data_IF_040681349077
#
_entry.id   IF_040681349077
#
_cell.length_a   1.000
_cell.length_b   1.000
_cell.length_c   1.000
_cell.angle_alpha   90.00
_cell.angle_beta   90.00
_cell.angle_gamma   90.00
#
_symmetry.space_group_name_H-M   'P 1'
#
loop_
_entity.id
_entity.type
_entity.pdbx_description
1 polymer ?
#
# COMPACT_ATOMS: atom_id res chain seq x y z
N UNK A 1 -30.18 44.72 11.02
CA UNK A 1 -30.58 43.90 12.71
C UNK A 1 -29.05 43.29 12.49
N UNK A 2 -28.71 43.28 13.84
CA UNK A 2 -27.32 42.60 14.22
C UNK A 2 -27.42 41.02 14.00
N UNK A 3 -26.90 40.31 13.25
CA UNK A 3 -27.24 38.66 13.23
C UNK A 3 -26.40 38.58 14.76
N UNK A 4 -26.93 37.59 14.68
CA UNK A 4 -26.47 36.76 16.57
C UNK A 4 -25.36 36.04 16.09
N UNK A 5 -24.08 36.29 16.22
CA UNK A 5 -23.09 36.02 16.43
C UNK A 5 -23.31 34.30 16.74
N UNK A 6 -23.17 33.63 15.51
CA UNK A 6 -23.30 31.95 15.60
C UNK A 6 -22.36 31.38 16.35
N UNK A 7 -22.53 30.54 17.25
CA UNK A 7 -21.40 30.26 17.98
C UNK A 7 -20.54 29.13 17.22
N UNK A 8 -19.77 29.96 16.72
CA UNK A 8 -18.77 29.53 15.43
C UNK A 8 -17.91 28.49 15.47
N UNK A 9 -17.88 27.94 16.92
CA UNK A 9 -16.73 26.96 17.70
C UNK A 9 -18.13 25.42 17.58
N UNK A 10 -19.13 25.79 17.97
CA UNK A 10 -20.63 24.77 17.68
C UNK A 10 -20.52 24.37 16.04
N UNK A 11 -20.51 25.15 15.37
CA UNK A 11 -20.70 25.12 13.86
C UNK A 11 -19.46 24.49 13.25
N UNK A 12 -18.13 24.69 13.30
CA UNK A 12 -16.92 24.31 13.35
C UNK A 12 -17.32 22.76 13.78
N UNK A 13 -17.16 22.53 14.69
CA UNK A 13 -17.78 21.13 15.71
C UNK A 13 -18.37 20.81 14.79
N UNK A 14 -19.76 20.84 14.07
CA UNK A 14 -20.40 20.25 13.61
C UNK A 14 -20.22 19.69 12.05
N UNK A 15 -19.55 20.88 11.14
CA UNK A 15 -19.23 20.51 10.00
C UNK A 15 -17.95 19.85 9.97
N UNK A 16 -17.09 19.14 11.26
CA UNK A 16 -16.22 18.40 11.31
C UNK A 16 -16.53 17.24 11.44
N UNK A 17 -17.62 17.01 12.34
CA UNK A 17 -18.71 15.51 12.36
C UNK A 17 -19.12 15.45 11.39
N UNK A 18 -19.62 15.91 10.16
CA UNK A 18 -20.38 16.02 8.96
C UNK A 18 -19.26 15.39 8.05
N UNK A 19 -18.52 15.74 8.21
CA UNK A 19 -17.21 15.50 7.18
C UNK A 19 -16.67 14.23 7.09
N UNK A 20 -16.22 14.03 9.17
CA UNK A 20 -15.85 13.10 9.06
C UNK A 20 -16.83 11.54 8.66
N UNK A 21 -17.96 11.93 8.82
CA UNK A 21 -19.12 11.02 8.42
C UNK A 21 -19.11 10.76 6.52
N UNK A 22 -18.87 11.66 6.33
CA UNK A 22 -19.07 11.56 4.64
C UNK A 22 -17.45 10.80 4.11
N UNK A 23 -16.39 10.99 4.71
CA UNK A 23 -14.97 10.44 4.47
C UNK A 23 -15.05 8.74 4.73
N UNK A 24 -15.40 8.59 6.36
CA UNK A 24 -15.38 7.05 6.81
C UNK A 24 -16.20 6.66 5.90
N UNK A 25 -17.35 7.47 5.35
CA UNK A 25 -18.49 6.14 4.56
C UNK A 25 -18.22 5.78 2.91
N UNK A 26 -17.24 7.00 2.67
CA UNK A 26 -16.56 6.90 1.39
C UNK A 26 -15.51 5.39 1.30
N UNK A 27 -14.65 6.27 2.24
CA UNK A 27 -13.48 5.14 2.83
C UNK A 27 -14.09 3.70 2.64
N UNK A 28 -14.60 3.27 3.93
CA UNK A 28 -15.58 1.67 3.74
C UNK A 28 -16.19 1.69 2.30
N UNK A 29 -16.71 2.30 1.51
CA UNK A 29 -17.28 1.61 0.72
C UNK A 29 -16.27 1.38 -0.70
N UNK A 30 -15.29 2.01 -0.80
CA UNK A 30 -13.99 1.57 -1.33
C UNK A 30 -13.71 0.36 -1.13
N UNK A 31 -13.43 -0.14 -2.45
CA UNK A 31 -13.18 -1.87 -2.53
C UNK A 31 -11.72 -1.98 -3.31
N UNK A 32 -9.97 -1.76 -3.00
CA UNK A 32 -9.66 -1.67 -3.10
C UNK A 32 -9.10 -3.37 -3.30
N UNK A 33 -7.82 -3.75 -4.12
CA UNK A 33 -7.89 -4.69 -5.00
C UNK A 33 -6.65 -5.23 -4.58
N UNK A 34 -5.23 -4.15 -4.02
CA UNK A 34 -4.35 -5.24 -3.96
C UNK A 34 -3.93 -6.13 -2.99
N UNK A 35 -5.07 -6.05 -1.85
CA UNK A 35 -4.76 -7.19 -0.91
C UNK A 35 -4.88 -8.90 -1.43
N UNK A 36 -5.10 -9.01 -2.75
CA UNK A 36 -5.21 -10.26 -3.64
C UNK A 36 -3.84 -10.56 -4.05
N UNK A 37 -3.11 -9.49 -4.03
CA UNK A 37 -1.63 -9.98 -4.77
C UNK A 37 -0.56 -9.37 -3.83
N UNK A 38 -0.49 -8.59 -2.73
CA UNK A 38 0.32 -8.51 -1.65
C UNK A 38 -0.43 -8.63 -0.16
N UNK A 39 0.36 -8.80 0.76
CA UNK A 39 0.19 -8.65 2.26
C UNK A 39 0.13 -7.36 2.70
N UNK A 40 -0.34 -7.24 3.94
CA UNK A 40 -0.28 -6.02 4.61
C UNK A 40 0.42 -6.59 5.83
N UNK A 41 2.06 -5.49 5.65
CA UNK A 41 2.62 -5.84 7.42
C UNK A 41 2.75 -4.23 7.82
N UNK A 42 2.53 -4.32 9.27
CA UNK A 42 2.56 -3.14 10.16
C UNK A 42 4.00 -2.50 10.19
N UNK A 43 4.08 -1.55 10.02
CA UNK A 43 5.47 -0.28 10.13
C UNK A 43 4.79 0.61 10.57
N UNK A 44 6.18 0.55 11.81
CA UNK A 44 6.01 1.94 12.97
C UNK A 44 7.62 2.23 12.92
N UNK A 45 8.76 1.63 11.88
CA UNK A 45 9.57 2.41 12.17
C UNK A 45 9.91 3.80 10.60
N UNK A 46 10.87 4.57 10.88
CA UNK A 46 11.34 5.35 9.40
C UNK A 46 11.73 4.40 8.25
N UNK A 47 12.28 3.21 8.51
CA UNK A 47 12.82 2.26 7.42
C UNK A 47 12.28 1.08 7.98
N UNK A 48 11.27 -0.10 7.62
CA UNK A 48 11.18 -1.39 7.65
C UNK A 48 12.71 -1.81 7.49
N UNK A 49 12.72 -3.25 7.73
CA UNK A 49 14.08 -3.60 7.69
C UNK A 49 13.44 -5.12 7.37
N UNK A 50 13.50 -6.21 6.34
CA UNK A 50 13.36 -7.21 6.22
C UNK A 50 13.88 -8.33 6.07
N UNK A 51 14.72 -8.71 7.24
CA UNK A 51 15.47 -9.20 7.30
C UNK A 51 15.29 -11.22 6.85
N UNK A 52 14.16 -11.62 6.79
CA UNK A 52 13.05 -13.02 6.39
C UNK A 52 12.82 -13.23 5.04
N UNK A 53 13.00 -12.17 4.13
CA UNK A 53 12.50 -12.30 2.91
C UNK A 53 13.61 -13.05 2.20
N UNK A 54 14.03 -13.45 2.30
CA UNK A 54 15.26 -14.66 1.84
C UNK A 54 15.30 -15.66 2.35
N UNK A 55 15.08 -16.41 3.48
CA UNK A 55 15.44 -17.35 4.54
C UNK A 55 14.02 -18.16 4.77
N UNK A 56 12.76 -18.28 3.89
CA UNK A 56 11.93 -19.11 3.73
C UNK A 56 12.01 -20.39 3.81
N UNK A 57 12.42 -21.69 3.90
CA UNK A 57 12.44 -22.88 3.59
C UNK A 57 11.66 -22.78 3.22
N UNK A 58 11.80 -23.99 1.99
CA UNK A 58 10.81 -24.34 0.94
C UNK A 58 10.53 -26.13 2.07
N UNK A 59 9.39 -26.30 1.43
CA UNK A 59 8.95 -27.21 2.03
C UNK A 59 9.45 -29.02 1.46
N UNK A 60 9.81 -29.38 2.46
CA UNK A 60 10.62 -30.86 1.78
C UNK A 60 10.06 -32.06 2.43
N UNK A 61 9.99 -33.17 1.52
CA UNK A 61 9.14 -34.31 2.07
C UNK A 61 10.33 -35.07 3.46
N UNK A 62 10.02 -35.31 4.43
CA UNK A 62 10.14 -35.90 5.50
C UNK A 62 10.39 -37.40 5.60
N UNK A 63 12.02 -37.09 5.32
CA UNK A 63 12.55 -38.87 4.85
C UNK A 63 13.61 -39.32 5.82
N UNK A 64 14.30 -37.77 6.73
CA UNK A 64 14.91 -38.09 7.67
C UNK A 64 14.98 -37.47 9.11
N UNK A 65 16.22 -37.03 9.54
CA UNK A 65 15.88 -36.30 10.51
C UNK A 65 16.11 -34.80 10.11
N UNK A 66 15.46 -33.59 10.77
CA UNK A 66 15.39 -32.10 10.52
C UNK A 66 16.78 -31.67 10.41
N UNK A 67 16.55 -31.07 8.55
CA UNK A 67 17.70 -30.11 8.62
C UNK A 67 17.95 -29.03 9.07
N UNK A 68 17.73 -28.24 9.71
CA UNK A 68 18.47 -26.63 10.10
C UNK A 68 19.01 -26.04 8.95
N UNK A 69 18.21 -25.14 8.57
CA UNK A 69 18.66 -24.14 7.41
C UNK A 69 18.80 -22.99 8.02
N UNK A 70 20.40 -22.38 8.58
CA UNK A 70 21.08 -21.18 8.51
C UNK A 70 20.25 -19.81 7.76
N UNK A 71 20.06 -19.10 8.29
CA UNK A 71 19.18 -17.82 8.00
C UNK A 71 20.42 -16.84 7.54
N UNK A 72 20.33 -16.56 6.54
CA UNK A 72 21.25 -14.95 5.77
C UNK A 72 21.10 -13.99 6.12
N UNK A 73 22.15 -13.07 6.01
CA UNK A 73 21.64 -11.66 6.62
C UNK A 73 21.10 -10.46 5.93
N UNK A 74 21.28 -10.57 4.20
CA UNK A 74 20.69 -9.69 3.86
C UNK A 74 19.32 -9.15 4.03
N UNK A 75 19.29 -7.62 3.82
CA UNK A 75 18.40 -7.32 4.85
C UNK A 75 17.56 -5.83 3.46
N UNK A 76 16.25 -6.58 3.07
CA UNK A 76 15.50 -5.98 2.30
C UNK A 76 14.72 -4.52 3.39
N UNK A 77 15.42 -3.30 2.46
CA UNK A 77 14.50 -2.18 3.43
C UNK A 77 13.39 -1.51 2.20
N UNK A 78 12.38 -0.90 2.99
CA UNK A 78 11.50 -0.38 2.51
C UNK A 78 11.25 0.87 3.61
N UNK A 79 11.81 2.41 3.18
CA UNK A 79 11.20 3.67 3.43
C UNK A 79 9.97 4.09 3.51
N UNK A 80 9.41 4.71 4.70
CA UNK A 80 8.25 4.76 4.35
C UNK A 80 7.88 6.22 3.90
N UNK A 81 7.29 6.62 3.24
CA UNK A 81 6.78 7.69 2.65
C UNK A 81 5.45 8.35 3.20
N UNK A 82 5.15 9.54 3.30
CA UNK A 82 4.09 10.40 3.58
C UNK A 82 3.26 10.49 2.48
N UNK A 83 1.71 10.26 2.05
CA UNK A 83 1.20 11.39 1.08
C UNK A 83 0.19 11.79 2.15
N UNK A 84 -0.52 12.95 1.27
CA UNK A 84 -1.70 13.81 1.56
C UNK A 84 -2.48 13.79 0.28
N UNK A 85 -3.85 14.64 1.02
CA UNK A 85 -4.82 15.00 0.29
C UNK A 85 -5.03 16.10 0.60
N UNK A 86 -5.12 17.45 0.94
CA UNK A 86 -5.63 18.92 1.43
C UNK A 86 -6.73 19.63 0.62
N UNK A 87 -7.79 19.66 1.36
CA UNK A 87 -8.98 20.46 0.95
C UNK A 87 -9.33 21.52 2.04
N UNK A 88 -9.01 22.59 1.24
CA UNK A 88 -9.62 23.99 1.72
C UNK A 88 -11.56 24.72 1.85
N UNK A 89 -11.63 25.27 2.43
CA UNK A 89 -12.98 25.28 2.66
C UNK A 89 -12.79 26.96 2.99
N UNK A 90 -13.58 27.60 2.33
CA UNK A 90 -13.92 29.39 2.33
C UNK A 90 -14.56 29.44 3.63
N UNK A 91 -14.45 30.58 3.96
CA UNK A 91 -15.29 31.22 5.82
C UNK A 91 -16.16 31.33 5.18
N UNK A 92 -16.67 32.28 3.96
CA UNK A 92 -17.88 32.54 3.32
C UNK A 92 -18.69 31.77 3.16
N UNK A 93 -18.40 30.20 2.88
CA UNK A 93 -19.35 29.61 2.66
C UNK A 93 -19.43 28.90 3.63
N UNK A 94 -19.00 28.77 4.89
CA UNK A 94 -19.64 28.38 6.48
C UNK A 94 -20.10 29.22 6.96
N UNK A 95 -19.66 30.90 6.29
CA UNK A 95 -21.37 31.66 6.85
C UNK A 95 -22.31 31.81 6.32
N UNK A 96 -22.48 31.20 4.86
CA UNK A 96 -23.73 31.22 4.13
C UNK A 96 -24.11 30.20 3.88
N UNK A 97 -23.92 28.76 4.75
CA UNK A 97 -24.63 27.43 4.81
C UNK A 97 -23.99 26.75 3.72
N UNK A 98 -23.16 27.16 2.85
CA UNK A 98 -22.47 26.67 1.40
C UNK A 98 -22.05 25.18 1.50
N UNK A 99 -22.02 24.48 2.63
CA UNK A 99 -21.39 23.18 3.26
C UNK A 99 -21.44 21.95 2.28
N UNK A 100 -22.85 21.77 1.45
CA UNK A 100 -23.01 20.88 1.05
C UNK A 100 -22.51 20.53 -0.17
N UNK A 101 -21.53 21.76 -0.93
CA UNK A 101 -20.27 21.89 -2.22
C UNK A 101 -19.52 20.94 -2.15
N UNK A 102 -18.86 20.99 -0.68
CA UNK A 102 -17.48 19.91 -0.39
C UNK A 102 -17.67 18.88 -0.16
N UNK A 103 -19.16 18.00 -0.55
CA UNK A 103 -18.95 16.81 0.05
C UNK A 103 -18.44 15.74 -1.28
N UNK A 104 -19.01 16.63 -2.00
CA UNK A 104 -18.09 15.48 -3.70
C UNK A 104 -16.48 15.83 -3.40
N UNK A 105 -15.83 16.77 -2.99
CA UNK A 105 -14.56 17.00 -2.67
C UNK A 105 -14.01 16.27 -1.68
N UNK A 106 -14.47 16.12 -0.18
CA UNK A 106 -14.25 15.09 0.75
C UNK A 106 -14.48 12.92 0.17
N UNK A 107 -15.91 13.21 -0.53
CA UNK A 107 -15.65 12.07 -0.79
C UNK A 107 -14.60 11.40 -1.38
N UNK A 108 -14.26 12.43 -2.77
CA UNK A 108 -13.31 12.07 -3.82
C UNK A 108 -11.77 11.39 -3.00
N UNK A 109 -11.51 12.67 -2.07
CA UNK A 109 -10.63 12.59 -0.94
C UNK A 109 -10.31 11.13 -0.48
N UNK A 110 -11.52 10.59 0.56
CA UNK A 110 -11.70 9.28 0.98
C UNK A 110 -11.46 8.39 -0.29
N UNK A 111 -12.08 8.53 -1.34
CA UNK A 111 -11.89 7.22 -2.47
C UNK A 111 -10.42 6.72 -2.73
N UNK A 112 -9.64 8.24 -3.06
CA UNK A 112 -8.12 8.19 -3.72
C UNK A 112 -7.72 7.41 -2.11
N UNK A 113 -8.05 7.99 -0.36
CA UNK A 113 -6.96 7.46 0.64
C UNK A 113 -7.30 5.81 0.23
N UNK A 114 -8.18 5.35 0.11
CA UNK A 114 -8.88 3.96 0.27
C UNK A 114 -8.14 3.37 -0.55
N UNK A 115 -8.07 3.78 -1.95
CA UNK A 115 -7.42 3.14 -3.36
C UNK A 115 -5.96 3.33 -3.29
N UNK A 116 -5.47 4.86 -2.77
CA UNK A 116 -3.80 4.37 -2.66
C UNK A 116 -2.96 3.53 -2.74
N UNK A 117 -3.55 2.56 -1.52
CA UNK A 117 -2.51 1.60 -1.85
C UNK A 117 -2.67 0.60 -3.05
N UNK A 118 -3.56 0.50 -3.59
CA UNK A 118 -3.68 -0.33 -5.11
C UNK A 118 -2.48 0.69 -6.29
N UNK A 119 -2.56 1.90 -6.33
CA UNK A 119 -1.55 2.74 -6.74
C UNK A 119 -0.02 1.97 -6.81
N UNK A 120 0.12 2.11 -5.49
CA UNK A 120 1.35 2.25 -5.11
C UNK A 120 1.79 0.16 -5.55
N UNK A 121 1.14 -0.35 -5.54
CA UNK A 121 1.22 -2.16 -5.43
C UNK A 121 1.45 -2.47 -7.08
N UNK A 122 0.59 -1.76 -7.45
CA UNK A 122 0.35 -2.01 -9.25
C UNK A 122 1.73 -1.36 -10.12
N UNK A 123 2.26 -0.22 -8.91
CA UNK A 123 3.16 0.65 -9.63
C UNK A 123 4.60 -0.03 -9.30
N UNK A 124 4.26 -0.93 -8.31
CA UNK A 124 5.16 -1.48 -7.57
C UNK A 124 5.66 -2.95 -8.71
N UNK A 125 4.38 -3.23 -8.99
CA UNK A 125 4.47 -4.60 -10.21
C UNK A 125 5.14 -4.23 -11.58
N UNK A 126 4.34 -3.38 -11.72
CA UNK A 126 5.15 -2.79 -13.29
C UNK A 126 6.31 -2.91 -13.15
N UNK A 127 6.93 -2.06 -11.92
CA UNK A 127 8.69 -1.72 -11.61
C UNK A 127 9.31 -2.95 -11.69
N UNK A 128 8.64 -4.07 -11.40
CA UNK A 128 9.38 -5.16 -11.15
C UNK A 128 10.21 -5.62 -11.64
N UNK A 129 10.38 -5.46 -13.15
CA UNK A 129 11.07 -6.13 -14.27
C UNK A 129 12.28 -4.96 -14.19
N UNK A 130 12.32 -3.94 -13.46
CA UNK A 130 13.45 -2.66 -13.48
C UNK A 130 14.70 -2.81 -12.22
N UNK A 131 13.46 -2.88 -11.29
CA UNK A 131 13.66 -3.16 -9.81
C UNK A 131 13.84 -4.17 -8.94
N UNK A 132 15.63 -4.38 -8.35
CA UNK A 132 15.28 -5.30 -7.95
C UNK A 132 14.80 -5.81 -6.50
N UNK A 133 14.53 -7.28 -6.06
CA UNK A 133 13.86 -7.26 -5.20
C UNK A 133 14.85 -7.85 -3.96
N UNK A 134 14.51 -8.75 -3.09
CA UNK A 134 15.13 -8.99 -1.84
C UNK A 134 16.58 -9.79 -2.09
N UNK A 135 16.53 -10.91 -3.13
CA UNK A 135 17.48 -11.33 -3.81
C UNK A 135 18.93 -10.70 -4.51
N UNK A 136 18.57 -9.38 -4.90
CA UNK A 136 19.12 -8.63 -5.53
C UNK A 136 19.28 -8.92 -7.21
N UNK A 137 18.60 -9.67 -7.74
CA UNK A 137 17.47 -9.47 -9.28
C UNK A 137 15.87 -8.57 -9.11
N UNK A 138 15.98 -8.51 -10.50
CA UNK A 138 14.54 -7.66 -10.64
C UNK A 138 13.68 -8.38 -10.04
N UNK A 139 12.50 -8.11 -9.88
CA UNK A 139 11.23 -8.99 -8.58
C UNK A 139 10.70 -9.92 -9.94
N UNK A 140 10.87 -9.50 -11.27
CA UNK A 140 10.63 -10.44 -12.39
C UNK A 140 11.94 -10.47 -13.22
N UNK A 141 12.21 -12.17 -13.31
CA UNK A 141 13.84 -12.49 -13.60
C UNK A 141 14.19 -13.46 -14.22
N UNK A 142 14.63 -14.16 -14.77
CA UNK A 142 14.81 -15.95 -15.63
C UNK A 142 15.60 -16.33 -14.41
N UNK A 143 17.00 -15.53 -13.87
CA UNK A 143 17.60 -15.67 -13.18
C UNK A 143 17.75 -15.64 -11.75
N UNK A 144 16.49 -16.11 -11.07
CA UNK A 144 16.47 -16.07 -9.80
C UNK A 144 17.23 -17.06 -9.02
N UNK A 145 18.28 -17.27 -7.94
CA UNK A 145 18.91 -17.92 -7.24
C UNK A 145 18.14 -18.60 -6.17
N UNK A 146 18.00 -20.28 -6.21
CA UNK A 146 17.18 -21.03 -5.38
C UNK A 146 18.13 -21.80 -4.76
N UNK A 147 18.05 -22.34 -3.55
CA UNK A 147 18.57 -23.80 -2.56
C UNK A 147 17.97 -25.08 -2.84
N UNK A 148 18.17 -25.75 -4.33
CA UNK A 148 17.54 -27.05 -3.76
C UNK A 148 18.53 -28.06 -3.15
N UNK A 149 18.60 -28.88 -2.36
CA UNK A 149 19.34 -29.88 -1.88
C UNK A 149 20.97 -29.33 -1.69
N UNK A 150 20.49 -28.15 -1.45
CA UNK A 150 22.36 -27.72 -0.70
C UNK A 150 22.93 -27.26 -2.16
N UNK A 151 22.64 -27.30 -2.95
CA UNK A 151 23.48 -26.69 -4.07
C UNK A 151 22.65 -25.58 -4.92
N UNK A 152 23.12 -24.00 -5.61
CA UNK A 152 22.46 -23.30 -5.48
C UNK A 152 21.77 -23.09 -7.59
N UNK A 153 20.71 -23.08 -7.95
CA UNK A 153 20.41 -23.38 -8.95
C UNK A 153 19.12 -22.20 -9.22
N UNK A 154 19.63 -21.57 -10.60
CA UNK A 154 18.57 -20.57 -11.24
C UNK A 154 17.50 -21.06 -11.64
N UNK A 155 16.56 -20.51 -11.29
CA UNK A 155 14.77 -20.21 -11.95
C UNK A 155 14.37 -19.46 -12.23
N UNK A 156 13.31 -19.46 -13.15
CA UNK A 156 12.83 -17.99 -13.43
C UNK A 156 11.25 -17.98 -12.94
N UNK A 157 11.10 -16.91 -13.07
CA UNK A 157 9.70 -16.70 -12.72
C UNK A 157 8.88 -15.64 -13.75
N UNK A 158 9.56 -15.11 -14.91
CA UNK A 158 9.00 -14.14 -15.69
C UNK A 158 9.36 -14.97 -17.54
N UNK A 159 8.25 -14.79 -17.83
CA UNK A 159 8.10 -15.50 -19.55
C UNK A 159 7.62 -13.93 -20.10
N UNK A 160 9.16 -13.88 -21.22
CA UNK A 160 8.73 -13.04 -22.13
C UNK A 160 7.60 -13.00 -23.22
N UNK A 161 7.44 -11.80 -23.72
CA UNK A 161 6.17 -11.34 -24.80
C UNK A 161 6.05 -10.20 -25.28
N UNK A 162 5.15 -10.10 -26.61
CA UNK A 162 5.39 -8.72 -26.93
C UNK A 162 4.01 -7.99 -26.51
N UNK A 163 3.20 -8.62 -25.64
CA UNK A 163 1.37 -8.38 -25.13
C UNK A 163 1.82 -7.79 -24.32
N UNK A 164 0.78 -6.71 -23.79
CA UNK A 164 1.05 -6.44 -22.30
C UNK A 164 0.95 -7.74 -21.23
N UNK A 165 2.30 -7.27 -20.18
CA UNK A 165 2.43 -7.79 -18.91
C UNK A 165 1.30 -8.40 -18.17
N UNK A 166 0.86 -9.76 -18.42
CA UNK A 166 0.43 -10.41 -17.23
C UNK A 166 0.92 -10.95 -16.03
N UNK A 167 0.47 -10.94 -15.09
CA UNK A 167 1.33 -11.34 -13.82
C UNK A 167 0.29 -12.86 -12.91
N UNK A 168 1.21 -13.58 -12.88
CA UNK A 168 0.82 -15.07 -12.12
C UNK A 168 1.29 -14.91 -10.58
N UNK A 169 1.16 -14.93 -9.43
CA UNK A 169 1.68 -14.51 -8.45
C UNK A 169 0.66 -15.93 -7.67
#
# INVERSE_FOLDING_TARGET
>A
MPVAKRNIRALLSQLTTGFKVIFNNAFTAAVPVWQNIAEKVNSNAKIETYTWLGQIPGMREWIAERHVKKLERDAYQIKNKKYESTVSVEVEDIEDDNIGTYAMAIKGMATAAAEHPDELVFAALKAGFENPCYDGQNFFDTDHPVVIDGEEVSVSNMQAGAGPAWYLL
#
